data_IF_410968878956
#
_entry.id   IF_410968878956
#
_cell.length_a   1.000
_cell.length_b   1.000
_cell.length_c   1.000
_cell.angle_alpha   90.00
_cell.angle_beta   90.00
_cell.angle_gamma   90.00
#
_symmetry.space_group_name_H-M   'P 1'
#
loop_
_entity.id
_entity.type
_entity.pdbx_description
1 polymer ?
#
# COMPACT_ATOMS: atom_id res chain seq x y z
N UNK A 1 -10.93 2.73 7.80
CA UNK A 1 -10.49 1.64 8.68
C UNK A 1 -9.40 0.79 8.44
N UNK A 2 -9.45 0.36 7.10
CA UNK A 2 -8.97 -0.91 6.51
C UNK A 2 -7.79 -0.28 6.72
N UNK A 3 -7.15 0.60 6.88
CA UNK A 3 -5.80 1.42 7.20
C UNK A 3 -5.05 1.02 8.64
N UNK A 4 -6.64 1.35 9.38
CA UNK A 4 -5.98 0.86 10.89
C UNK A 4 -5.78 -0.22 11.00
N UNK A 5 -6.80 -1.24 10.39
CA UNK A 5 -6.35 -2.66 10.64
C UNK A 5 -5.02 -3.23 10.10
N UNK A 6 -4.82 -2.83 9.13
CA UNK A 6 -3.57 -3.70 8.53
C UNK A 6 -2.28 -3.27 8.82
N UNK A 7 -2.40 -1.51 9.33
CA UNK A 7 -1.18 -0.51 10.23
C UNK A 7 -0.94 -1.39 11.23
N UNK A 8 -1.79 -1.87 11.95
CA UNK A 8 -1.37 -2.57 13.29
C UNK A 8 -0.45 -3.82 13.06
N UNK A 9 -0.22 -4.75 12.32
CA UNK A 9 0.10 -5.66 11.87
C UNK A 9 1.90 -5.16 10.79
N UNK A 10 2.00 -3.95 10.16
CA UNK A 10 2.87 -4.00 9.03
C UNK A 10 3.36 -4.27 9.61
N UNK A 11 4.64 -3.20 10.93
CA UNK A 11 6.00 -3.13 11.16
C UNK A 11 5.95 -4.72 11.80
N UNK A 12 5.18 -5.62 12.87
CA UNK A 12 5.26 -6.72 13.20
C UNK A 12 5.54 -7.64 12.51
N UNK A 13 4.44 -7.76 11.52
CA UNK A 13 4.14 -8.90 10.65
C UNK A 13 6.18 -10.04 10.08
N UNK A 14 6.92 -9.12 10.14
CA UNK A 14 8.15 -9.54 9.29
C UNK A 14 9.17 -10.25 10.35
N UNK A 15 8.78 -9.55 11.70
CA UNK A 15 9.44 -9.90 13.31
C UNK A 15 8.97 -11.02 13.50
N UNK A 16 7.23 -11.18 13.46
CA UNK A 16 6.73 -12.46 13.76
C UNK A 16 7.14 -13.46 12.93
N UNK A 17 7.46 -13.03 11.62
CA UNK A 17 8.11 -14.62 10.68
C UNK A 17 8.73 -14.61 11.24
N UNK A 18 10.17 -14.32 11.40
CA UNK A 18 11.56 -14.44 11.43
C UNK A 18 11.98 -14.66 13.08
N UNK A 19 11.61 -14.12 14.31
CA UNK A 19 11.60 -14.75 15.15
C UNK A 19 10.66 -15.27 15.83
N UNK A 20 9.26 -15.02 15.77
CA UNK A 20 8.95 -16.06 16.67
C UNK A 20 8.24 -17.41 15.87
N UNK A 21 8.06 -17.33 14.57
CA UNK A 21 8.02 -18.80 13.28
C UNK A 21 9.23 -19.18 13.33
N UNK A 22 10.02 -18.64 13.56
CA UNK A 22 11.53 -18.88 13.31
C UNK A 22 11.78 -19.32 11.80
N UNK A 23 11.39 -18.33 10.66
CA UNK A 23 11.95 -18.35 9.00
C UNK A 23 12.97 -17.32 8.63
N UNK A 24 14.03 -18.65 8.36
CA UNK A 24 15.04 -17.46 7.45
C UNK A 24 14.74 -16.20 6.81
N UNK A 25 15.28 -15.59 6.55
CA UNK A 25 14.89 -14.03 5.62
C UNK A 25 14.53 -14.83 4.26
N UNK A 26 14.90 -15.35 4.08
CA UNK A 26 14.91 -15.68 2.32
C UNK A 26 13.16 -16.36 2.74
N UNK A 27 13.07 -17.45 3.67
CA UNK A 27 11.47 -17.77 3.69
C UNK A 27 10.68 -16.22 3.96
N UNK A 28 11.18 -15.38 5.12
CA UNK A 28 10.42 -14.25 5.03
C UNK A 28 10.17 -13.65 3.49
N UNK A 29 11.08 -12.89 2.68
CA UNK A 29 10.80 -12.39 1.78
C UNK A 29 10.09 -13.52 0.50
N UNK A 30 9.77 -15.08 0.62
CA UNK A 30 9.14 -15.62 -0.13
C UNK A 30 7.62 -15.75 0.46
N UNK A 31 7.69 -15.45 1.55
CA UNK A 31 5.84 -15.05 2.30
C UNK A 31 5.09 -13.85 1.86
N UNK A 32 6.22 -13.36 1.39
CA UNK A 32 5.94 -11.57 0.80
C UNK A 32 5.51 -11.71 -0.48
N UNK A 33 6.50 -12.44 -1.19
CA UNK A 33 6.55 -12.16 -2.63
C UNK A 33 5.00 -13.25 -3.46
N UNK A 34 4.94 -14.26 -2.03
CA UNK A 34 3.72 -14.97 -2.33
C UNK A 34 2.73 -14.67 -2.32
N UNK A 35 2.70 -13.31 -1.52
CA UNK A 35 1.07 -12.50 -1.22
C UNK A 35 1.45 -11.44 -2.75
N UNK A 36 2.27 -10.71 -2.76
CA UNK A 36 2.04 -10.30 -3.85
C UNK A 36 1.95 -10.38 -5.19
N UNK A 37 2.43 -11.79 -5.26
CA UNK A 37 2.12 -12.52 -6.95
C UNK A 37 0.91 -12.74 -7.02
N UNK A 38 -0.18 -13.19 -5.93
CA UNK A 38 -0.97 -13.46 -6.04
C UNK A 38 -1.98 -12.24 -6.17
N UNK A 39 -1.75 -11.55 -5.34
CA UNK A 39 -2.56 -9.40 -5.36
C UNK A 39 -2.19 -9.34 -6.57
N UNK A 40 -1.10 -9.60 -7.04
CA UNK A 40 -0.78 -8.65 -8.55
C UNK A 40 -1.91 -9.70 -9.52
N UNK A 41 -1.89 -10.81 -9.88
CA UNK A 41 -2.97 -11.70 -10.87
C UNK A 41 -4.52 -11.39 -10.26
N UNK A 42 -4.86 -11.23 -9.46
CA UNK A 42 -6.29 -10.88 -9.07
C UNK A 42 -6.61 -9.84 -8.80
N UNK A 43 -5.63 -8.75 -8.71
CA UNK A 43 -5.77 -7.21 -9.49
C UNK A 43 -6.66 -7.18 -11.13
N UNK A 44 -5.44 -8.03 -11.64
CA UNK A 44 -5.65 -7.55 -12.95
C UNK A 44 -7.30 -8.58 -13.21
N UNK A 45 -7.70 -9.86 -12.46
CA UNK A 45 -9.01 -10.44 -12.72
C UNK A 45 -9.88 -9.80 -11.98
N UNK A 46 -9.63 -8.97 -10.89
CA UNK A 46 -10.46 -8.14 -10.17
C UNK A 46 -11.29 -7.20 -11.00
N UNK A 47 -10.48 -6.95 -11.70
CA UNK A 47 -10.81 -5.70 -12.67
C UNK A 47 -12.18 -6.14 -13.73
N UNK A 48 -12.30 -7.50 -14.12
CA UNK A 48 -13.11 -7.94 -15.28
C UNK A 48 -13.65 -8.42 -14.25
N UNK A 49 -13.67 -9.22 -13.11
CA UNK A 49 -15.08 -9.52 -12.44
C UNK A 49 -15.67 -8.32 -11.88
N UNK A 50 -15.60 -7.13 -11.45
CA UNK A 50 -15.65 -6.11 -11.21
C UNK A 50 -17.15 -5.50 -12.04
N UNK A 51 -16.57 -5.62 -13.03
CA UNK A 51 -17.40 -5.39 -14.23
C UNK A 51 -18.40 -6.25 -14.53
N UNK A 52 -18.80 -7.55 -14.35
CA UNK A 52 -19.97 -8.66 -14.57
C UNK A 52 -20.56 -8.90 -13.57
N UNK A 53 -19.78 -8.72 -11.99
CA UNK A 53 -20.77 -8.92 -10.45
C UNK A 53 -20.85 -7.74 -9.74
N UNK A 54 -20.31 -6.55 -10.55
CA UNK A 54 -20.54 -5.64 -9.47
C UNK A 54 -19.44 -5.07 -8.64
N UNK A 55 -19.11 -3.91 -8.37
CA UNK A 55 -17.61 -2.96 -7.70
C UNK A 55 -17.74 -3.84 -6.25
N UNK A 56 -19.38 -3.19 -5.54
CA UNK A 56 -19.41 -3.81 -3.93
C UNK A 56 -19.25 -4.59 -3.54
N UNK A 57 -19.81 -5.78 -4.41
CA UNK A 57 -20.11 -7.31 -3.88
C UNK A 57 -18.53 -7.64 -3.98
N UNK A 58 -17.74 -7.73 -4.85
CA UNK A 58 -16.40 -7.82 -5.07
C UNK A 58 -15.27 -7.04 -3.86
N UNK A 59 -15.61 -6.12 -3.98
CA UNK A 59 -14.89 -5.30 -2.39
C UNK A 59 -15.33 -5.90 -0.97
N UNK A 60 -16.25 -6.12 -1.10
CA UNK A 60 -16.92 -6.77 0.36
C UNK A 60 -16.79 -8.23 0.55
N UNK A 61 -16.38 -8.93 -0.66
CA UNK A 61 -15.72 -10.33 -0.73
C UNK A 61 -14.39 -9.99 0.07
N UNK A 62 -13.45 -9.36 -1.13
CA UNK A 62 -12.26 -9.34 -0.75
C UNK A 62 -12.38 -8.85 0.65
N UNK A 63 -12.63 -7.90 1.52
CA UNK A 63 -12.90 -7.50 2.78
C UNK A 63 -12.97 -8.23 3.83
N UNK A 64 -13.83 -9.72 3.74
CA UNK A 64 -14.58 -10.64 4.21
C UNK A 64 -13.23 -11.37 4.45
N UNK A 65 -12.42 -12.12 3.17
CA UNK A 65 -11.47 -12.96 3.20
C UNK A 65 -10.11 -12.03 4.03
N UNK A 66 -10.57 -10.68 3.49
CA UNK A 66 -9.23 -9.94 4.32
C UNK A 66 -9.47 -10.73 6.30
N UNK A 67 -10.59 -10.48 6.72
CA UNK A 67 -10.52 -10.78 7.78
C UNK A 67 -10.45 -11.74 8.32
N UNK A 68 -10.17 -12.70 7.97
CA UNK A 68 -10.27 -14.09 7.89
C UNK A 68 -8.23 -14.58 8.30
N UNK A 69 -7.61 -14.29 7.24
CA UNK A 69 -6.39 -14.17 7.44
C UNK A 69 -5.61 -13.85 8.90
N UNK A 70 -5.37 -12.48 9.95
CA UNK A 70 -4.92 -12.79 10.60
C UNK A 70 -5.28 -12.99 11.33
N UNK A 71 -6.08 -13.92 11.82
CA UNK A 71 -6.94 -14.99 12.76
C UNK A 71 -5.88 -15.65 12.47
N UNK A 72 -5.70 -16.93 11.62
CA UNK A 72 -5.07 -17.94 10.89
C UNK A 72 -3.16 -17.64 11.16
N UNK A 73 -2.92 -16.14 11.02
CA UNK A 73 -1.67 -15.71 11.52
C UNK A 73 -1.45 -16.11 12.74
N UNK A 74 -2.17 -15.76 13.60
CA UNK A 74 -2.00 -15.30 15.29
C UNK A 74 -2.13 -17.07 15.45
N UNK A 75 -2.69 -18.06 14.92
CA UNK A 75 -3.32 -19.56 15.27
C UNK A 75 -1.82 -19.96 14.85
N UNK A 76 -0.81 -20.05 13.95
CA UNK A 76 0.23 -20.38 12.84
C UNK A 76 1.29 -21.24 13.99
N UNK A 77 1.97 -22.36 13.82
CA UNK A 77 3.01 -22.78 14.54
C UNK A 77 4.54 -22.75 14.10
N UNK A 78 4.00 -22.71 12.98
CA UNK A 78 5.38 -22.95 11.59
C UNK A 78 4.99 -21.88 10.94
N UNK A 79 6.31 -21.15 9.87
CA UNK A 79 5.76 -20.19 8.86
C UNK A 79 5.31 -21.16 7.46
N UNK A 80 5.60 -22.26 7.44
CA UNK A 80 4.54 -23.03 5.95
C UNK A 80 3.32 -23.00 6.22
N UNK A 81 2.93 -22.51 7.62
CA UNK A 81 1.15 -22.69 8.04
C UNK A 81 0.76 -21.87 7.52
N UNK A 82 1.33 -20.78 7.42
CA UNK A 82 0.73 -19.40 6.75
C UNK A 82 0.54 -19.19 5.53
N UNK A 83 1.44 -20.46 4.47
CA UNK A 83 1.18 -19.95 3.01
C UNK A 83 -0.38 -20.29 2.66
N UNK A 84 -1.25 -20.72 2.91
CA UNK A 84 -2.47 -20.87 2.43
C UNK A 84 -3.12 -19.35 2.29
N UNK A 85 -3.10 -19.19 3.67
CA UNK A 85 -3.55 -17.86 4.36
C UNK A 85 -2.81 -16.59 3.81
N UNK A 86 -1.34 -16.83 3.52
CA UNK A 86 -1.43 -15.97 2.79
C UNK A 86 -1.40 -15.81 1.56
N UNK A 87 -2.26 -16.74 1.02
CA UNK A 87 -2.18 -16.70 -1.03
C UNK A 87 -3.79 -15.99 -0.66
N UNK A 88 -4.84 -16.36 0.53
CA UNK A 88 -5.85 -15.78 0.59
C UNK A 88 -5.69 -14.28 0.68
N UNK A 89 -4.93 -13.90 1.94
CA UNK A 89 -4.44 -12.58 1.99
C UNK A 89 -4.16 -11.54 0.67
N UNK A 90 -3.31 -12.70 -0.01
CA UNK A 90 -3.21 -11.52 -1.75
C UNK A 90 -4.15 -11.40 -2.57
N UNK A 91 -4.87 -12.89 -2.52
CA UNK A 91 -6.59 -12.51 -3.29
C UNK A 91 -7.59 -11.58 -2.61
N UNK A 92 -7.29 -11.90 -1.23
CA UNK A 92 -7.98 -10.03 -0.71
C UNK A 92 -7.96 -8.81 -1.24
N UNK A 93 -6.72 -8.96 -1.30
CA UNK A 93 -6.05 -7.27 -1.71
C UNK A 93 -5.78 -7.08 -2.81
N UNK A 94 -5.61 -8.30 -3.86
CA UNK A 94 -6.15 -8.14 -4.86
C UNK A 94 -7.99 -7.42 -5.68
N UNK A 95 -8.86 -7.99 -4.65
CA UNK A 95 -9.92 -7.47 -5.37
C UNK A 95 -10.59 -6.09 -4.65
N UNK A 96 -9.85 -5.90 -3.09
CA UNK A 96 -10.42 -4.81 -2.31
C UNK A 96 -9.80 -3.68 -2.72
N UNK A 97 -8.48 -3.63 -3.02
CA UNK A 97 -7.42 -2.33 -2.68
C UNK A 97 -8.18 -1.46 -4.45
N UNK A 98 -8.50 -1.88 -5.93
CA UNK A 98 -8.36 -1.38 -6.74
C UNK A 98 -9.76 -1.10 -6.92
N UNK A 99 -10.76 -2.11 -6.63
CA UNK A 99 -12.13 -1.50 -5.98
C UNK A 99 -12.86 -0.32 -5.27
N UNK A 100 -11.64 0.04 -4.42
CA UNK A 100 -11.91 0.90 -3.47
C UNK A 100 -11.61 2.34 -4.29
N UNK A 101 -10.66 2.39 -4.77
CA UNK A 101 -10.79 3.71 -5.99
C UNK A 101 -11.91 3.40 -6.96
N UNK A 102 -12.58 2.51 -7.88
CA UNK A 102 -13.17 2.52 -8.17
C UNK A 102 -14.68 2.86 -7.81
N UNK A 103 -15.19 2.12 -6.79
CA UNK A 103 -15.72 2.81 -6.07
C UNK A 103 -16.00 4.50 -5.54
N UNK A 104 -15.08 4.79 -5.55
CA UNK A 104 -14.91 6.45 -5.28
C UNK A 104 -15.14 7.10 -6.42
N UNK A 105 -14.61 6.95 -7.41
CA UNK A 105 -14.61 7.40 -8.88
C UNK A 105 -15.87 7.52 -9.10
N UNK A 106 -16.89 6.21 -8.94
CA UNK A 106 -18.19 6.23 -9.37
C UNK A 106 -19.19 6.99 -8.73
N UNK A 107 -18.86 6.88 -7.42
CA UNK A 107 -19.84 8.05 -6.19
C UNK A 107 -19.68 9.21 -6.50
N UNK A 108 -18.52 9.82 -7.32
CA UNK A 108 -18.42 11.07 -6.96
C UNK A 108 -18.84 12.16 -8.57
N UNK A 109 -19.18 13.00 -8.59
CA UNK A 109 -18.95 13.87 -9.74
C UNK A 109 -17.78 14.29 -10.06
N UNK A 110 -17.53 14.99 -11.08
CA UNK A 110 -16.71 15.91 -11.62
C UNK A 110 -15.76 16.66 -11.16
N UNK A 111 -16.89 17.31 -10.57
CA UNK A 111 -16.69 18.31 -9.56
C UNK A 111 -15.89 18.25 -8.67
N UNK A 112 -16.22 16.86 -8.05
CA UNK A 112 -16.03 16.65 -6.12
C UNK A 112 -15.26 15.47 -6.09
N UNK A 113 -15.00 14.99 -7.22
CA UNK A 113 -13.73 13.64 -7.50
C UNK A 113 -12.38 13.95 -6.95
N UNK A 114 -12.09 15.09 -7.26
CA UNK A 114 -10.62 15.45 -6.72
C UNK A 114 -10.50 15.50 -4.93
N UNK A 115 -11.98 16.24 -4.37
CA UNK A 115 -12.22 16.18 -3.17
C UNK A 115 -12.52 14.95 -2.49
N UNK A 116 -13.28 14.06 -3.18
CA UNK A 116 -13.28 12.55 -2.68
C UNK A 116 -12.46 11.69 -2.52
N UNK A 117 -11.28 11.60 -4.00
CA UNK A 117 -9.71 11.04 -3.30
C UNK A 117 -9.11 11.79 -2.46
N UNK A 118 -9.13 13.17 -2.14
CA UNK A 118 -8.36 13.46 -1.08
C UNK A 118 -8.69 12.83 0.34
N UNK A 119 -10.17 12.96 0.40
CA UNK A 119 -10.60 12.63 1.79
C UNK A 119 -10.27 11.07 2.10
N UNK A 120 -10.11 10.67 1.22
CA UNK A 120 -9.78 8.93 0.84
C UNK A 120 -8.88 8.89 1.34
N UNK A 121 -7.46 9.61 0.37
CA UNK A 121 -6.55 9.93 0.80
C UNK A 121 -5.94 10.02 2.27
N UNK A 122 -6.66 10.84 2.76
CA UNK A 122 -6.46 11.36 4.20
C UNK A 122 -6.86 10.32 5.48
N UNK A 123 -8.14 9.64 4.96
CA UNK A 123 -8.46 8.60 5.86
C UNK A 123 -7.03 7.28 6.04
N UNK A 124 -7.13 7.13 4.79
CA UNK A 124 -5.60 6.32 4.64
C UNK A 124 -4.42 6.49 5.65
N UNK A 125 -4.39 7.85 5.07
CA UNK A 125 -2.37 8.30 5.84
C UNK A 125 -2.91 8.12 7.40
N UNK A 126 -4.05 9.03 7.83
CA UNK A 126 -4.14 9.09 9.29
C UNK A 126 -4.28 7.61 10.15
N UNK A 127 -4.44 6.43 9.18
CA UNK A 127 -4.52 5.02 9.47
C UNK A 127 -3.33 4.45 9.83
N UNK A 128 -2.79 4.44 9.10
CA UNK A 128 -1.30 3.96 8.20
C UNK A 128 -0.55 4.56 9.49
N UNK A 129 -0.97 5.85 9.74
CA UNK A 129 0.48 6.94 11.03
C UNK A 129 0.21 6.07 12.49
N UNK A 130 -0.99 5.78 12.57
CA UNK A 130 -1.25 5.76 13.77
C UNK A 130 -0.95 4.13 14.33
N UNK A 131 -2.05 3.60 13.58
CA UNK A 131 -2.25 1.49 13.78
C UNK A 131 -0.35 0.89 13.94
N UNK A 132 0.17 1.25 13.35
CA UNK A 132 1.84 1.46 13.63
C UNK A 132 2.37 1.22 15.30
N UNK A 133 2.04 2.53 15.61
CA UNK A 133 2.34 2.55 17.27
C UNK A 133 1.32 1.62 18.00
N UNK A 134 -0.21 1.69 17.54
CA UNK A 134 -1.14 1.29 18.09
C UNK A 134 -0.69 -0.41 18.20
N UNK A 135 -0.20 -0.86 17.22
CA UNK A 135 0.18 -2.75 16.97
C UNK A 135 1.20 -3.16 18.08
N UNK A 136 2.71 -1.74 17.43
CA UNK A 136 3.42 -2.31 18.87
C UNK A 136 3.24 -2.59 19.94
N UNK A 137 2.55 -1.01 20.51
CA UNK A 137 2.08 -1.57 22.06
C UNK A 137 0.93 -2.27 22.37
N UNK A 138 0.36 -2.60 21.38
CA UNK A 138 -0.54 -3.96 21.62
C UNK A 138 0.38 -5.42 22.06
N UNK A 139 1.71 -5.37 21.26
CA UNK A 139 1.94 -6.83 20.82
C UNK A 139 3.14 -6.78 21.90
N UNK A 140 3.42 -5.27 22.69
CA UNK A 140 4.06 -5.66 23.88
C UNK A 140 3.30 -5.58 25.37
N UNK A 141 2.06 -5.29 25.31
CA UNK A 141 1.18 -5.82 26.34
C UNK A 141 0.24 -6.94 26.36
N UNK A 142 0.19 -7.10 25.32
CA UNK A 142 -0.71 -8.31 25.16
C UNK A 142 -0.23 -9.63 24.31
N UNK A 143 0.85 -9.73 24.16
CA UNK A 143 1.76 -10.51 23.34
C UNK A 143 1.97 -10.38 21.77
N UNK A 144 2.71 -10.74 21.03
CA UNK A 144 2.88 -10.24 19.18
C UNK A 144 1.37 -11.44 18.54
N UNK A 145 1.20 -11.86 19.10
CA UNK A 145 -0.37 -12.26 18.28
C UNK A 145 -1.36 -11.54 18.53
N UNK A 146 -1.71 -10.52 19.58
CA UNK A 146 -2.84 -9.76 19.66
C UNK A 146 -3.09 -8.82 19.07
N UNK A 147 -1.88 -8.12 18.05
CA UNK A 147 -1.97 -7.71 16.88
C UNK A 147 -2.97 -8.12 15.56
N UNK A 148 -2.77 -9.43 15.63
CA UNK A 148 -3.19 -10.06 14.45
C UNK A 148 -4.70 -10.20 14.57
N UNK A 149 -5.47 -10.53 15.72
CA UNK A 149 -6.49 -10.44 16.30
C UNK A 149 -7.28 -9.47 16.30
N UNK A 150 -6.99 -8.19 16.94
CA UNK A 150 -7.34 -7.20 16.52
C UNK A 150 -7.26 -6.29 15.39
N UNK A 151 -6.47 -6.81 14.24
CA UNK A 151 -6.79 -6.44 12.71
C UNK A 151 -7.75 -7.20 12.27
N UNK A 152 -7.87 -8.51 12.59
CA UNK A 152 -9.16 -9.17 11.96
C UNK A 152 -10.56 -8.65 12.71
N UNK A 153 -10.28 -8.57 14.29
CA UNK A 153 -11.84 -7.57 14.55
C UNK A 153 -12.31 -7.08 14.13
N UNK A 154 -11.29 -5.52 13.45
CA UNK A 154 -11.18 -4.50 12.84
C UNK A 154 -11.93 -4.39 12.00
N UNK A 155 -11.93 -5.72 11.22
CA UNK A 155 -11.73 -5.94 9.51
C UNK A 155 -13.09 -6.97 9.50
N UNK A 156 -13.60 -7.46 10.14
CA UNK A 156 -14.95 -7.60 10.75
C UNK A 156 -15.82 -6.90 11.27
N UNK A 157 -15.36 -5.70 11.90
CA UNK A 157 -16.41 -4.63 12.05
C UNK A 157 -16.64 -3.63 11.07
N UNK A 158 -15.51 -3.57 9.86
CA UNK A 158 -15.22 -3.06 8.67
C UNK A 158 -16.26 -3.22 8.04
N UNK A 159 -16.15 -5.23 7.54
CA UNK A 159 -17.47 -5.10 6.60
C UNK A 159 -18.75 -5.27 6.67
N UNK A 160 -19.26 -5.30 7.62
CA UNK A 160 -21.05 -4.47 7.72
C UNK A 160 -20.75 -3.30 6.84
N UNK A 161 -19.89 -2.32 7.07
CA UNK A 161 -19.96 -1.39 6.69
C UNK A 161 -19.44 -1.23 5.39
N UNK A 162 -18.58 -2.24 4.27
CA UNK A 162 -18.74 -2.07 2.89
C UNK A 162 -20.27 -2.69 2.29
N UNK A 163 -20.89 -3.43 2.80
CA UNK A 163 -22.49 -3.60 2.53
C UNK A 163 -23.26 -2.42 2.57
N UNK A 164 -23.16 -1.33 3.42
CA UNK A 164 -24.03 -0.52 3.40
C UNK A 164 -24.04 0.58 2.17
N UNK A 165 -22.61 0.54 1.66
CA UNK A 165 -21.98 1.07 0.42
C UNK A 165 -23.33 1.10 -0.64
N UNK A 166 -23.69 1.67 -1.80
CA UNK A 166 -24.62 1.86 -2.95
C UNK A 166 -23.77 0.69 -3.76
N UNK A 167 -24.41 0.04 -4.78
CA UNK A 167 -23.81 -0.43 -6.09
C UNK A 167 -23.58 1.19 -6.91
N UNK A 168 -22.92 0.71 -7.34
CA UNK A 168 -22.37 1.52 -8.56
C UNK A 168 -22.09 1.11 -9.42
N UNK A 169 -22.52 -0.24 -10.24
CA UNK A 169 -22.42 -0.69 -11.55
C UNK A 169 -23.21 0.55 -12.67
N UNK A 170 -21.89 1.33 -13.02
CA UNK A 170 -22.06 1.86 -14.30
C UNK A 170 -21.59 0.76 -15.74
N UNK A 171 -23.09 0.12 -16.01
CA UNK A 171 -22.93 -0.54 -17.37
C UNK A 171 -21.57 0.26 -18.32
N UNK A 172 -20.43 -0.33 -18.75
CA UNK A 172 -19.54 -0.24 -19.30
C UNK A 172 -20.46 0.00 -20.56
N UNK A 173 -20.22 1.72 -20.73
CA UNK A 173 -21.38 1.64 -21.99
C UNK A 173 -19.84 1.26 -22.99
N UNK A 174 -20.68 0.61 -24.16
CA UNK A 174 -19.31 -0.17 -24.84
C UNK A 174 -18.51 1.24 -25.65
N UNK A 175 -17.09 0.99 -25.42
CA UNK A 175 -15.96 2.08 -25.92
C UNK A 175 -16.55 1.41 -27.55
N UNK A 176 -16.80 2.12 -28.33
CA UNK A 176 -17.04 1.62 -29.88
C UNK A 176 -15.98 1.58 -29.81
N UNK A 177 -15.32 -0.15 -29.76
CA UNK A 177 -14.40 -0.73 -30.68
C UNK A 177 -14.19 -0.78 -32.35
N UNK A 178 -14.45 0.48 -32.97
CA UNK A 178 -14.45 0.28 -34.39
C UNK A 178 -13.49 -0.66 -34.84
N UNK A 179 -13.91 -1.72 -35.18
CA UNK A 179 -12.97 -2.97 -35.78
C UNK A 179 -13.16 -2.75 -37.41
N UNK A 180 -12.67 -1.92 -38.00
CA UNK A 180 -12.06 -1.11 -38.97
C UNK A 180 -10.49 -1.37 -39.53
N UNK A 181 -10.32 -2.03 -40.66
CA UNK A 181 -8.92 -2.05 -40.82
C UNK A 181 -7.99 -1.10 -40.83
N UNK A 182 -7.68 -0.82 -40.08
CA UNK A 182 -6.47 0.72 -40.25
C UNK A 182 -5.10 0.36 -39.46
N UNK A 183 -4.01 0.54 -39.87
CA UNK A 183 -2.75 0.62 -39.12
C UNK A 183 -2.99 0.92 -37.58
N UNK A 184 -2.32 -0.10 -37.12
CA UNK A 184 -2.36 0.26 -35.62
C UNK A 184 -1.50 1.48 -35.41
N UNK A 185 -1.83 2.48 -35.31
CA UNK A 185 -1.27 3.64 -35.02
C UNK A 185 -0.99 3.51 -33.42
N UNK A 186 -0.26 3.17 -33.43
CA UNK A 186 0.42 3.15 -31.43
C UNK A 186 -0.08 4.75 -30.32
N UNK A 187 -1.16 4.85 -30.23
CA UNK A 187 -1.22 5.79 -29.21
C UNK A 187 -0.03 6.17 -29.06
N UNK A 188 -0.09 7.83 -29.12
CA UNK A 188 1.31 8.72 -28.37
C UNK A 188 1.35 8.36 -26.65
N UNK A 189 0.09 8.13 -26.27
CA UNK A 189 0.26 7.87 -24.93
C UNK A 189 0.70 6.78 -24.07
N UNK A 190 1.10 5.57 -25.18
CA UNK A 190 1.28 4.11 -24.70
C UNK A 190 2.81 4.17 -24.25
N UNK A 191 3.77 4.43 -24.84
CA UNK A 191 5.22 5.16 -24.39
C UNK A 191 5.14 5.69 -23.14
N UNK A 192 4.55 6.48 -22.21
CA UNK A 192 4.46 6.81 -21.17
C UNK A 192 4.10 5.85 -20.16
N UNK A 193 2.95 5.23 -20.78
CA UNK A 193 2.45 4.06 -19.78
C UNK A 193 3.51 3.29 -19.60
N UNK A 194 4.46 2.66 -20.87
CA UNK A 194 5.22 1.65 -20.27
C UNK A 194 6.49 1.99 -19.76
N UNK A 195 6.63 4.00 -19.63
CA UNK A 195 8.02 4.03 -18.66
C UNK A 195 7.49 4.51 -17.61
N UNK A 196 6.48 4.50 -16.68
CA UNK A 196 5.67 4.95 -15.98
C UNK A 196 5.65 3.05 -15.17
N UNK A 197 5.19 2.59 -16.12
CA UNK A 197 5.14 1.13 -15.39
C UNK A 197 6.40 0.06 -15.03
N UNK A 198 7.53 0.88 -15.90
CA UNK A 198 8.97 0.41 -15.60
C UNK A 198 9.04 0.86 -13.91
N UNK A 199 9.00 2.04 -14.27
CA UNK A 199 9.23 2.61 -13.07
C UNK A 199 8.96 2.51 -11.76
N UNK A 200 7.47 2.33 -11.45
CA UNK A 200 6.53 1.28 -11.02
C UNK A 200 7.08 0.41 -10.58
N UNK A 201 7.65 -0.70 -11.10
CA UNK A 201 8.21 -2.17 -11.48
C UNK A 201 9.70 -1.95 -10.08
N UNK A 202 10.10 -1.09 -10.73
CA UNK A 202 11.63 -0.87 -10.20
C UNK A 202 11.70 -0.27 -8.57
N UNK A 203 10.74 0.52 -8.77
CA UNK A 203 9.98 0.55 -7.06
C UNK A 203 9.62 -0.06 -6.29
N UNK A 204 8.33 -0.95 -6.77
CA UNK A 204 8.06 -2.17 -6.30
C UNK A 204 9.20 -3.00 -6.06
N UNK A 205 10.10 -3.55 -6.70
CA UNK A 205 11.14 -4.50 -6.27
C UNK A 205 12.25 -3.88 -5.04
N UNK A 206 12.57 -2.32 -5.43
CA UNK A 206 12.98 -1.67 -4.24
C UNK A 206 12.24 -1.79 -3.11
N UNK A 207 11.65 -1.71 -2.82
CA UNK A 207 10.17 -1.71 -1.48
C UNK A 207 10.33 -2.68 -1.39
N UNK A 208 9.70 -3.86 -2.04
CA UNK A 208 9.39 -5.06 -1.78
C UNK A 208 11.02 -5.89 -0.99
N UNK A 209 11.90 -5.24 -1.50
CA UNK A 209 13.32 -5.82 -0.75
C UNK A 209 13.23 -5.31 0.46
N UNK A 210 13.20 -3.86 0.37
CA UNK A 210 13.07 -3.36 2.06
C UNK A 210 12.34 -3.80 3.18
N UNK A 211 11.38 -3.39 2.83
CA UNK A 211 9.97 -3.56 3.59
C UNK A 211 10.16 -4.69 4.46
N UNK A 212 10.15 -6.10 4.34
CA UNK A 212 10.57 -7.05 5.58
C UNK A 212 11.57 -6.85 6.45
N UNK A 213 12.97 -6.60 5.74
CA UNK A 213 14.24 -6.14 6.53
C UNK A 213 14.26 -4.86 7.48
N UNK A 214 13.75 -3.98 7.21
CA UNK A 214 13.74 -2.84 8.19
C UNK A 214 13.03 -3.19 9.64
N UNK A 215 12.49 -3.44 10.08
CA UNK A 215 11.46 -4.11 11.32
C UNK A 215 12.58 -5.19 12.02
N UNK A 216 12.88 -5.81 11.27
CA UNK A 216 13.46 -6.87 11.89
C UNK A 216 15.06 -6.85 11.74
N UNK A 217 16.19 -5.77 11.25
CA UNK A 217 17.49 -5.09 11.25
C UNK A 217 17.14 -3.76 12.35
N UNK A 218 15.66 -3.12 12.97
CA UNK A 218 15.97 -2.45 13.95
C UNK A 218 15.60 -3.18 15.12
N UNK A 219 14.83 -4.29 15.05
CA UNK A 219 14.53 -4.76 16.02
C UNK A 219 16.36 -5.69 16.99
N UNK A 220 16.51 -6.36 16.03
CA UNK A 220 17.67 -7.41 15.96
C UNK A 220 19.21 -6.25 16.37
N UNK A 221 19.39 -5.00 15.67
CA UNK A 221 20.27 -4.31 16.05
C UNK A 221 20.83 -2.90 17.08
N UNK A 222 19.31 -2.93 17.76
CA UNK A 222 18.59 -1.99 18.38
C UNK A 222 18.80 -2.41 20.05
N UNK A 223 17.67 -3.59 19.77
CA UNK A 223 17.08 -4.64 20.80
C UNK A 223 15.98 -3.54 21.56
N UNK A 224 15.27 -2.85 20.43
CA UNK A 224 14.07 -2.08 21.02
C UNK A 224 12.89 -3.23 21.13
N UNK A 225 11.78 -2.62 21.99
CA UNK A 225 10.54 -2.83 21.80
C UNK A 225 9.77 -2.82 20.51
N UNK A 226 8.88 -3.53 20.64
CA UNK A 226 7.83 -3.59 19.41
C UNK A 226 6.68 -1.98 19.45
N UNK A 227 6.76 -1.15 20.19
CA UNK A 227 6.30 -0.20 20.37
C UNK A 227 7.09 0.93 19.98
N UNK A 228 8.42 0.95 19.88
CA UNK A 228 9.08 2.08 19.39
C UNK A 228 9.32 1.85 18.04
N UNK A 229 9.44 0.29 17.19
CA UNK A 229 9.33 -0.35 16.13
C UNK A 229 7.94 0.34 15.33
N UNK A 230 7.34 0.60 15.97
CA UNK A 230 5.65 0.83 15.68
C UNK A 230 5.78 2.95 15.68
N UNK A 231 6.38 2.85 16.73
CA UNK A 231 6.69 4.62 16.72
C UNK A 231 7.34 5.23 15.28
N UNK A 232 8.84 4.25 15.09
CA UNK A 232 9.53 4.82 14.12
C UNK A 232 8.37 4.07 12.96
N UNK A 233 7.61 3.47 12.56
CA UNK A 233 6.76 3.45 11.70
C UNK A 233 5.76 4.65 11.27
N UNK A 234 5.55 5.10 12.22
CA UNK A 234 4.48 6.03 12.60
C UNK A 234 5.38 7.29 12.66
N UNK A 235 6.38 7.64 13.12
CA UNK A 235 6.94 8.89 13.00
C UNK A 235 7.77 8.89 11.26
N UNK A 236 8.53 7.49 11.10
CA UNK A 236 9.49 8.24 9.67
C UNK A 236 8.95 7.64 8.56
N UNK A 237 7.34 6.99 8.50
CA UNK A 237 6.43 7.22 7.55
C UNK A 237 5.25 7.62 7.27
N UNK A 238 4.50 7.81 8.32
CA UNK A 238 3.35 8.31 8.73
C UNK A 238 3.51 9.81 8.89
N UNK A 239 4.10 10.50 9.72
CA UNK A 239 4.33 11.62 10.16
C UNK A 239 5.10 12.67 8.80
N UNK A 240 6.22 11.92 8.60
CA UNK A 240 6.76 12.04 7.31
C UNK A 240 6.19 12.46 5.96
N UNK A 241 5.18 11.82 5.30
CA UNK A 241 4.41 11.67 4.32
C UNK A 241 3.32 13.13 4.34
N UNK A 242 2.67 12.94 5.98
CA UNK A 242 1.91 13.97 6.26
C UNK A 242 2.54 15.51 5.62
N UNK A 243 3.36 15.69 6.71
CA UNK A 243 4.47 16.75 6.73
C UNK A 243 4.21 17.09 4.91
N UNK A 244 5.23 16.37 4.11
CA UNK A 244 5.76 16.95 3.02
C UNK A 244 4.63 16.63 1.60
N UNK A 245 3.09 16.38 1.81
CA UNK A 245 2.19 16.32 0.65
C UNK A 245 2.36 17.70 0.31
N UNK A 246 1.64 18.35 1.40
CA UNK A 246 1.83 19.98 0.71
C UNK A 246 2.62 20.76 0.34
N UNK A 247 3.42 21.14 0.55
CA UNK A 247 4.95 21.16 0.04
C UNK A 247 5.19 20.84 -0.96
N UNK A 248 5.03 19.30 -1.18
CA UNK A 248 5.40 18.67 -2.25
C UNK A 248 5.00 19.10 -3.76
N UNK A 249 3.51 18.99 -2.97
CA UNK A 249 2.80 19.00 -4.05
C UNK A 249 2.77 20.77 -4.53
N UNK A 250 3.31 21.78 -4.06
CA UNK A 250 2.97 23.11 -4.00
C UNK A 250 4.97 23.25 -5.41
N UNK A 251 5.56 23.12 -4.94
CA UNK A 251 7.08 22.55 -5.46
C UNK A 251 6.23 21.73 -7.19
N UNK A 252 5.79 20.76 -7.00
CA UNK A 252 5.70 20.22 -8.29
C UNK A 252 4.69 21.03 -8.76
N UNK A 253 3.80 22.16 -8.55
CA UNK A 253 3.19 23.05 -9.30
C UNK A 253 3.82 24.44 -10.08
N UNK A 254 5.18 24.73 -9.37
CA UNK A 254 5.62 25.87 -9.61
C UNK A 254 7.15 25.51 -10.42
N UNK A 255 7.57 24.32 -10.16
CA UNK A 255 8.75 23.43 -10.97
C UNK A 255 8.47 22.44 -12.07
N UNK A 256 9.48 22.06 -12.72
CA UNK A 256 8.74 20.91 -13.51
C UNK A 256 8.99 19.73 -13.03
N UNK A 257 7.62 19.06 -13.13
CA UNK A 257 7.50 17.79 -12.43
C UNK A 257 8.27 16.92 -12.21
N UNK A 258 8.72 16.66 -13.46
CA UNK A 258 10.01 15.82 -13.98
C UNK A 258 11.36 15.56 -13.27
N UNK A 259 11.61 17.19 -13.15
CA UNK A 259 13.08 18.08 -12.76
C UNK A 259 12.81 16.93 -11.01
N UNK A 260 11.31 17.51 -10.08
CA UNK A 260 10.84 17.19 -8.99
C UNK A 260 11.04 16.09 -8.46
N UNK A 261 10.81 14.79 -10.15
CA UNK A 261 10.85 13.65 -9.28
C UNK A 261 12.52 13.04 -9.17
N UNK A 262 13.01 13.62 -10.30
CA UNK A 262 14.62 13.06 -10.36
C UNK A 262 15.57 13.50 -9.12
N UNK A 263 14.93 14.84 -9.03
CA UNK A 263 15.96 15.43 -7.69
C UNK A 263 15.13 15.06 -6.35
N UNK A 264 14.21 14.54 -5.94
CA UNK A 264 13.57 14.03 -4.59
C UNK A 264 14.11 12.55 -4.87
N UNK A 265 14.11 11.91 -5.60
CA UNK A 265 14.33 10.05 -5.71
C UNK A 265 16.08 10.26 -5.83
N UNK A 266 17.14 11.24 -6.39
CA UNK A 266 17.81 11.22 -5.93
C UNK A 266 18.81 11.43 -4.41
N UNK A 267 17.82 12.64 -4.33
CA UNK A 267 18.29 13.27 -3.03
C UNK A 267 17.86 12.30 -1.87
N UNK A 268 16.66 10.95 -1.19
CA UNK A 268 16.32 10.30 -0.41
C UNK A 268 17.40 9.27 -0.57
N UNK A 269 18.10 8.87 -1.83
CA UNK A 269 18.89 7.46 -1.70
C UNK A 269 19.95 7.58 -0.58
N UNK A 270 21.05 8.90 -0.50
CA UNK A 270 21.99 8.49 0.53
C UNK A 270 21.50 8.62 1.85
N UNK A 271 19.90 9.28 2.09
CA UNK A 271 19.71 8.91 3.48
C UNK A 271 19.08 7.30 3.91
N UNK A 272 18.57 6.39 2.43
CA UNK A 272 18.33 4.96 2.97
C UNK A 272 19.20 4.59 2.92
N UNK A 273 20.66 4.62 2.17
CA UNK A 273 22.00 4.06 2.35
C UNK A 273 22.47 4.77 3.91
N UNK A 274 22.15 6.42 4.63
CA UNK A 274 22.91 6.58 6.20
C UNK A 274 21.76 5.45 7.00
N UNK A 275 20.93 5.40 6.74
CA UNK A 275 19.77 4.72 7.51
C UNK A 275 20.09 3.24 8.20
N UNK A 276 20.96 2.99 6.98
CA UNK A 276 21.37 0.93 7.16
C UNK A 276 22.75 1.53 7.65
N UNK A 277 23.46 2.74 8.50
CA UNK A 277 25.19 2.96 8.55
C UNK A 277 24.65 3.58 10.02
N UNK A 278 23.11 3.77 10.60
CA UNK A 278 22.84 3.82 11.96
C UNK A 278 23.05 3.43 13.09
N UNK A 279 24.31 4.34 14.07
CA UNK A 279 24.23 3.75 15.35
C UNK A 279 23.70 3.79 16.66
N UNK A 280 23.32 5.07 16.21
CA UNK A 280 22.14 5.22 17.28
C UNK A 280 20.66 5.64 17.10
N UNK A 281 19.85 5.50 17.85
CA UNK A 281 18.31 5.37 17.80
C UNK A 281 18.05 6.74 17.61
N UNK A 282 18.49 7.88 17.53
CA UNK A 282 18.23 9.28 17.04
C UNK A 282 18.87 9.40 15.53
N UNK A 283 20.00 8.80 14.81
CA UNK A 283 20.21 8.72 13.53
C UNK A 283 19.13 7.81 12.69
N UNK A 284 18.89 6.84 13.30
CA UNK A 284 17.78 6.21 12.72
C UNK A 284 16.37 6.47 12.55
N UNK A 285 16.15 7.23 13.54
CA UNK A 285 14.90 7.91 13.02
C UNK A 285 14.95 9.49 12.13
N UNK A 286 15.92 10.00 12.67
CA UNK A 286 16.53 11.27 11.13
C UNK A 286 16.22 10.62 10.14
N UNK A 287 17.14 9.80 9.80
CA UNK A 287 17.44 9.26 8.41
C UNK A 287 16.17 8.56 8.13
N UNK A 288 15.58 7.64 8.66
CA UNK A 288 14.19 6.97 7.88
C UNK A 288 12.94 8.01 7.59
N UNK A 289 12.93 9.24 8.52
CA UNK A 289 12.28 10.34 8.44
C UNK A 289 12.08 11.20 7.15
N UNK A 290 13.85 11.75 6.68
CA UNK A 290 14.43 12.45 5.91
C UNK A 290 14.21 11.02 4.48
N UNK A 291 14.88 10.41 4.34
CA UNK A 291 14.29 9.64 3.40
C UNK A 291 13.35 9.38 2.86
N UNK A 292 11.94 9.27 3.82
CA UNK A 292 10.77 9.07 3.26
C UNK A 292 10.26 10.89 3.01
N UNK A 293 10.16 11.64 3.87
CA UNK A 293 9.81 12.83 3.76
C UNK A 293 10.16 13.32 2.64
N UNK A 294 11.31 13.56 2.02
CA UNK A 294 12.13 13.62 0.94
C UNK A 294 11.71 12.83 -0.58
N UNK A 295 11.20 11.40 -0.28
CA UNK A 295 10.53 10.22 -1.48
C UNK A 295 8.82 10.68 -1.56
N UNK A 296 8.41 11.07 -0.34
CA UNK A 296 6.93 11.25 -0.36
C UNK A 296 6.49 12.61 -1.34
N UNK A 297 7.47 13.60 -1.05
CA UNK A 297 7.13 14.55 -1.40
C UNK A 297 7.12 14.71 -3.40
N UNK A 298 7.70 14.16 -4.22
CA UNK A 298 7.43 13.28 -5.41
C UNK A 298 6.63 12.97 -5.49
N UNK A 299 5.39 12.39 -4.95
CA UNK A 299 4.04 11.92 -5.13
C UNK A 299 2.91 11.92 -5.50
N UNK A 300 3.03 14.10 -5.62
CA UNK A 300 2.12 14.32 -6.19
C UNK A 300 2.40 14.35 -7.70
N UNK A 301 3.62 14.87 -7.72
CA UNK A 301 4.28 15.16 -8.87
C UNK A 301 4.09 14.04 -9.96
N UNK A 302 4.48 12.93 -9.38
CA UNK A 302 4.17 11.91 -10.31
C UNK A 302 2.99 11.34 -10.48
N UNK A 303 1.61 11.25 -9.81
CA UNK A 303 0.50 11.17 -10.11
C UNK A 303 -0.27 12.31 -11.13
N UNK A 304 0.27 13.29 -10.99
CA UNK A 304 -0.22 14.11 -12.45
C UNK A 304 0.32 13.99 -13.34
N UNK A 305 1.78 13.76 -13.78
CA UNK A 305 2.33 13.54 -14.85
C UNK A 305 1.43 12.01 -15.20
N UNK A 306 1.20 11.28 -14.54
CA UNK A 306 0.70 10.38 -15.18
C UNK A 306 -0.71 10.76 -15.81
N UNK A 307 -1.33 11.45 -14.95
CA UNK A 307 -3.10 11.83 -15.44
C UNK A 307 -2.54 12.35 -16.81
N UNK A 308 -1.70 13.52 -17.06
CA UNK A 308 -1.39 14.50 -17.83
C UNK A 308 -1.09 13.43 -19.02
N UNK A 309 -0.56 12.19 -19.13
CA UNK A 309 0.09 11.67 -19.90
C UNK A 309 -0.89 10.76 -20.66
N UNK A 310 -2.00 10.68 -20.02
CA UNK A 310 -3.11 9.89 -20.34
C UNK A 310 -4.27 10.55 -20.99
N UNK A 311 -5.49 10.05 -21.91
CA UNK A 311 -6.49 10.97 -22.31
C UNK A 311 -7.31 10.92 -21.22
N UNK A 312 -7.76 12.00 -20.75
CA UNK A 312 -8.95 11.38 -19.36
C UNK A 312 -10.08 10.42 -20.09
N UNK A 313 -10.20 10.09 -21.51
CA UNK A 313 -11.21 9.10 -21.43
C UNK A 313 -10.60 7.88 -21.46
N UNK A 314 -9.79 8.00 -20.83
CA UNK A 314 -9.29 6.31 -20.03
C UNK A 314 -8.88 6.13 -18.48
N UNK A 315 -9.33 7.36 -18.44
CA UNK A 315 -9.18 7.10 -16.46
C UNK A 315 -10.33 6.37 -16.00
N UNK A 316 -10.36 5.43 -16.02
CA UNK A 316 -11.32 4.26 -15.90
C UNK A 316 -10.83 3.01 -15.24
#
# INVERSE_FOLDING_TARGET
MNSLATGLITPIWPIYLKDFLKASMAEVGFVFSVSNAIAAVTQVLGGFLSDKYGRKRLHALGTLLAAFSPIMYALASRWVDLIPWVMLSGLAMGLYMPLRWAIVADSSSAETMASAYSLTNISWLVGSTVAPFLGGAAADFFGIRFPFLACSALTFIVFPLTLMIRETHRKAQPSASVIGGRRVHVPRYVPAIIVFSLINIIQGVGVGVVSPVIPVFVGSNFQVDYTFIGVLYAVGFGVASIIVQIPGGKCSDLFDRRKVMFITFLASSPFFILFAYSRNILELIIFMFLSNAILNASWPAFQTLMMESTPASKWG
#
